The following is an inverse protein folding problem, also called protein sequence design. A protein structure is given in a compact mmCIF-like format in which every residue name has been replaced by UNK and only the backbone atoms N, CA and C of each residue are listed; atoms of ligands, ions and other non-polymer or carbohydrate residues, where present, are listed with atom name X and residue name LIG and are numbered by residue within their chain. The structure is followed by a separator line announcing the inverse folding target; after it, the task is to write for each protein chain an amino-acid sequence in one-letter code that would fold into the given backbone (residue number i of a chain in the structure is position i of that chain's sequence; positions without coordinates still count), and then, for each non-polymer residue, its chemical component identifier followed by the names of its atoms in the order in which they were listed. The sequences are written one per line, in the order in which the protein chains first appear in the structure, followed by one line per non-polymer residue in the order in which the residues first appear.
data_IF_655148197020
#
_entry.id   IF_655148197020
#
_cell.length_a   1.000
_cell.length_b   1.000
_cell.length_c   1.000
_cell.angle_alpha   90.00
_cell.angle_beta   90.00
_cell.angle_gamma   90.00
#
_symmetry.space_group_name_H-M   'P 1'
#
loop_
_entity.id
_entity.type
_entity.pdbx_description
1 polymer ?
#
# COMPACT_ATOMS: atom_id res chain seq x y z
N UNK A 1 -21.14 -13.53 -16.01
CA UNK A 1 -19.79 -14.70 -16.14
C UNK A 1 -18.57 -13.40 -16.09
N UNK A 2 -17.02 -14.90 -16.16
CA UNK A 2 -15.49 -14.03 -15.94
C UNK A 2 -15.76 -13.14 -16.94
N UNK A 3 -15.67 -13.25 -18.56
CA UNK A 3 -15.30 -12.51 -19.45
C UNK A 3 -16.25 -11.07 -18.83
N UNK A 4 -17.35 -10.90 -18.64
CA UNK A 4 -18.12 -9.72 -18.73
C UNK A 4 -17.71 -8.97 -17.40
N UNK A 5 -17.18 -9.56 -16.03
CA UNK A 5 -16.39 -9.09 -15.19
C UNK A 5 -14.46 -8.40 -15.92
N UNK A 6 -14.16 -9.29 -16.42
CA UNK A 6 -13.37 -8.38 -17.30
C UNK A 6 -13.06 -7.36 -18.30
N UNK A 7 -14.61 -7.45 -19.41
CA UNK A 7 -14.60 -6.43 -19.35
C UNK A 7 -14.91 -5.05 -19.39
N UNK A 8 -15.50 -5.40 -17.62
CA UNK A 8 -15.83 -4.10 -16.92
C UNK A 8 -14.45 -3.82 -16.12
N UNK A 9 -13.71 -4.29 -16.48
CA UNK A 9 -11.92 -3.81 -15.91
C UNK A 9 -12.12 -4.91 -14.10
N UNK A 10 -12.43 -5.37 -14.05
CA UNK A 10 -12.28 -6.24 -12.67
C UNK A 10 -11.18 -7.18 -13.02
N UNK A 11 -10.04 -6.90 -11.80
CA UNK A 11 -8.60 -7.44 -11.40
C UNK A 11 -8.54 -8.87 -10.93
N UNK A 12 -9.86 -9.30 -10.46
CA UNK A 12 -10.24 -10.54 -9.46
C UNK A 12 -11.36 -10.50 -9.26
N UNK A 13 -12.11 -11.47 -9.58
CA UNK A 13 -13.34 -11.95 -8.85
C UNK A 13 -13.80 -12.84 -7.66
N UNK A 14 -14.75 -12.72 -6.86
CA UNK A 14 -14.80 -13.22 -5.85
C UNK A 14 -16.17 -14.18 -5.99
N UNK A 15 -16.56 -15.00 -5.27
CA UNK A 15 -17.73 -16.34 -5.31
C UNK A 15 -17.68 -17.28 -3.70
N UNK A 16 -18.66 -17.11 -3.70
CA UNK A 16 -19.06 -17.90 -2.24
C UNK A 16 -19.14 -19.11 -2.48
N UNK A 17 -18.60 -20.37 -1.57
CA UNK A 17 -19.00 -21.77 -0.96
C UNK A 17 -19.43 -21.67 0.16
N UNK A 18 -20.83 -22.17 0.06
CA UNK A 18 -21.36 -22.41 0.83
C UNK A 18 -21.74 -23.71 1.66
N UNK A 19 -21.32 -23.85 3.14
CA UNK A 19 -21.08 -25.29 3.79
C UNK A 19 -21.82 -25.38 4.94
N UNK A 20 -22.39 -26.34 5.05
CA UNK A 20 -23.48 -26.98 6.25
C UNK A 20 -24.46 -27.38 5.88
N UNK A 21 -24.45 -27.62 4.91
CA UNK A 21 -25.94 -28.21 4.09
C UNK A 21 -25.91 -29.33 4.27
N UNK A 22 -26.98 -29.63 3.02
CA UNK A 22 -26.81 -30.87 2.64
C UNK A 22 -25.63 -31.64 1.97
N UNK A 23 -25.90 -32.96 1.88
CA UNK A 23 -24.01 -33.37 0.12
C UNK A 23 -24.92 -32.64 -0.75
N UNK A 24 -26.20 -32.57 -1.31
CA UNK A 24 -26.68 -32.88 -2.01
C UNK A 24 -26.98 -31.50 -2.90
N UNK A 25 -26.96 -30.04 -1.80
CA UNK A 25 -26.16 -28.57 -1.97
C UNK A 25 -25.28 -28.39 -1.82
N UNK A 26 -24.56 -29.20 -1.07
CA UNK A 26 -22.91 -28.85 -1.17
C UNK A 26 -21.67 -29.05 -2.31
N UNK A 27 -22.71 -30.37 -2.91
CA UNK A 27 -22.08 -31.58 -4.34
C UNK A 27 -22.51 -29.77 -5.47
N UNK A 28 -23.86 -29.65 -5.59
CA UNK A 28 -24.14 -28.91 -6.72
C UNK A 28 -23.43 -27.04 -6.46
N UNK A 29 -23.17 -27.04 -4.89
CA UNK A 29 -22.44 -25.55 -4.95
C UNK A 29 -20.37 -25.84 -5.75
N UNK A 30 -20.13 -27.01 -5.06
CA UNK A 30 -19.70 -27.18 -5.71
C UNK A 30 -18.60 -27.11 -6.95
N UNK A 31 -19.81 -27.63 -7.93
CA UNK A 31 -19.67 -28.28 -9.24
C UNK A 31 -19.63 -26.85 -10.07
N UNK A 32 -20.52 -25.80 -9.48
CA UNK A 32 -20.80 -24.34 -9.92
C UNK A 32 -19.54 -23.81 -9.73
N UNK A 33 -18.94 -23.20 -8.74
CA UNK A 33 -17.63 -22.70 -8.51
C UNK A 33 -16.57 -23.54 -9.18
N UNK A 34 -16.53 -24.78 -9.21
CA UNK A 34 -15.57 -25.56 -9.95
C UNK A 34 -15.88 -25.24 -11.96
N UNK A 35 -16.72 -24.83 -11.80
CA UNK A 35 -16.81 -24.58 -13.65
C UNK A 35 -16.50 -23.17 -13.69
N UNK A 36 -17.13 -22.15 -12.60
CA UNK A 36 -17.17 -20.92 -12.63
C UNK A 36 -15.15 -20.09 -12.37
N UNK A 37 -14.45 -21.41 -11.77
CA UNK A 37 -13.24 -21.18 -11.86
C UNK A 37 -12.46 -21.45 -13.10
N UNK A 38 -12.92 -22.38 -13.99
CA UNK A 38 -12.79 -22.77 -14.98
C UNK A 38 -12.74 -21.68 -16.18
N UNK A 39 -14.07 -21.04 -15.91
CA UNK A 39 -14.63 -20.19 -16.94
C UNK A 39 -13.48 -18.76 -16.48
N UNK A 40 -12.97 -18.83 -15.29
CA UNK A 40 -11.98 -17.65 -14.86
C UNK A 40 -10.77 -18.23 -15.67
N UNK A 41 -10.43 -18.88 -15.34
CA UNK A 41 -8.85 -19.88 -15.76
C UNK A 41 -9.16 -19.07 -17.30
N UNK A 42 -9.99 -19.72 -18.40
CA UNK A 42 -9.67 -19.81 -19.73
C UNK A 42 -9.85 -17.75 -20.13
N UNK A 43 -10.01 -16.89 -19.27
CA UNK A 43 -10.01 -15.68 -19.65
C UNK A 43 -8.80 -14.49 -18.87
N UNK A 44 -8.14 -15.46 -17.74
CA UNK A 44 -7.21 -15.28 -17.23
C UNK A 44 -7.98 -13.69 -15.92
N UNK A 45 -8.60 -14.03 -15.67
CA UNK A 45 -9.31 -13.80 -14.25
C UNK A 45 -8.73 -14.59 -12.85
N UNK A 46 -8.16 -13.65 -11.87
CA UNK A 46 -8.08 -14.22 -10.61
C UNK A 46 -9.56 -14.52 -10.12
N UNK A 47 -9.59 -15.93 -9.93
CA UNK A 47 -10.68 -16.23 -8.68
C UNK A 47 -10.69 -16.36 -7.09
N UNK A 48 -11.38 -16.05 -6.16
CA UNK A 48 -11.22 -15.74 -4.86
C UNK A 48 -12.52 -16.11 -4.39
N UNK A 49 -12.35 -17.58 -3.75
CA UNK A 49 -13.59 -18.20 -3.22
C UNK A 49 -13.55 -18.09 -1.61
N UNK A 50 -14.96 -17.65 -0.99
CA UNK A 50 -15.11 -17.24 0.37
C UNK A 50 -15.91 -18.26 0.62
N UNK A 51 -15.49 -19.50 1.48
CA UNK A 51 -15.89 -20.16 1.82
C UNK A 51 -17.07 -20.21 3.24
N UNK A 52 -17.73 -20.63 3.38
CA UNK A 52 -18.85 -20.25 4.40
C UNK A 52 -19.33 -21.06 4.69
N UNK A 53 -19.88 -21.33 6.24
CA UNK A 53 -20.31 -22.02 6.85
C UNK A 53 -21.71 -21.25 7.76
N UNK A 54 -22.47 -21.66 6.88
CA UNK A 54 -24.20 -21.30 6.98
C UNK A 54 -25.19 -22.13 6.89
N UNK A 55 -24.92 -23.71 6.67
CA UNK A 55 -25.85 -24.19 6.49
C UNK A 55 -26.61 -24.98 8.09
N UNK A 56 -28.05 -25.71 7.94
CA UNK A 56 -28.71 -26.05 9.61
C UNK A 56 -27.31 -27.08 10.31
N UNK A 57 -26.48 -27.71 9.91
CA UNK A 57 -25.72 -28.77 10.36
C UNK A 57 -24.94 -27.61 11.28
N UNK A 58 -23.92 -26.55 10.71
CA UNK A 58 -22.83 -25.26 11.61
C UNK A 58 -23.60 -25.15 12.73
N UNK A 59 -22.54 -25.09 13.53
CA UNK A 59 -23.04 -25.16 15.02
C UNK A 59 -21.31 -24.62 15.93
N UNK A 60 -21.70 -23.52 16.70
CA UNK A 60 -20.39 -22.68 17.17
C UNK A 60 -19.07 -23.95 17.29
N UNK A 61 -19.40 -25.18 17.55
CA UNK A 61 -18.36 -26.24 18.14
C UNK A 61 -17.78 -26.43 16.72
N UNK A 62 -18.60 -26.56 15.40
CA UNK A 62 -18.00 -27.52 14.11
C UNK A 62 -17.82 -26.12 13.14
N UNK A 63 -17.88 -25.30 13.44
CA UNK A 63 -17.42 -23.88 12.29
C UNK A 63 -16.33 -23.51 12.18
N UNK A 64 -15.14 -23.76 12.60
CA UNK A 64 -13.63 -23.67 12.45
C UNK A 64 -13.27 -24.85 11.45
N UNK A 65 -13.91 -26.34 11.86
CA UNK A 65 -14.03 -27.63 11.17
C UNK A 65 -14.36 -27.64 9.32
N UNK A 66 -15.84 -26.75 9.79
CA UNK A 66 -16.03 -26.62 8.30
C UNK A 66 -15.84 -25.92 7.43
N UNK A 67 -15.16 -24.64 8.31
CA UNK A 67 -14.39 -24.01 7.53
C UNK A 67 -12.63 -23.92 6.78
N UNK A 68 -11.83 -24.64 8.29
CA UNK A 68 -11.18 -25.61 7.24
C UNK A 68 -11.11 -26.59 6.10
N UNK A 69 -12.26 -26.98 6.20
CA UNK A 69 -12.49 -28.09 5.23
C UNK A 69 -13.34 -27.37 3.48
N UNK A 70 -14.08 -26.32 3.76
CA UNK A 70 -13.92 -25.29 2.74
C UNK A 70 -12.73 -24.80 2.36
N UNK A 71 -11.76 -24.58 3.16
CA UNK A 71 -10.96 -23.59 2.62
C UNK A 71 -9.90 -24.87 1.93
N UNK A 72 -9.86 -26.38 2.04
CA UNK A 72 -9.36 -27.50 1.43
C UNK A 72 -9.95 -27.43 -0.14
N UNK A 73 -11.45 -27.84 0.04
CA UNK A 73 -12.01 -27.71 -0.98
C UNK A 73 -12.04 -27.04 -2.03
N UNK A 74 -11.85 -25.40 -1.69
CA UNK A 74 -11.99 -24.46 -2.17
C UNK A 74 -10.01 -24.19 -3.50
N UNK A 75 -9.40 -24.68 -2.62
CA UNK A 75 -8.39 -24.84 -3.08
C UNK A 75 -8.00 -25.93 -4.54
N UNK A 76 -8.64 -27.03 -4.45
CA UNK A 76 -8.87 -28.17 -4.85
C UNK A 76 -9.83 -27.81 -5.77
N UNK A 77 -10.67 -27.12 -5.78
CA UNK A 77 -11.86 -26.28 -6.71
C UNK A 77 -10.68 -25.64 -7.83
N UNK A 78 -9.52 -25.01 -6.95
CA UNK A 78 -8.88 -24.34 -8.06
C UNK A 78 -8.56 -22.82 -8.08
N UNK A 79 -9.21 -22.08 -6.38
CA UNK A 79 -8.98 -20.85 -6.23
C UNK A 79 -7.35 -20.21 -6.09
N UNK A 80 -7.27 -19.44 -6.43
CA UNK A 80 -6.47 -18.37 -6.74
C UNK A 80 -6.17 -17.99 -5.19
N UNK A 81 -7.06 -17.50 -4.90
CA UNK A 81 -6.66 -16.87 -3.30
C UNK A 81 -7.93 -17.07 -2.08
N UNK A 82 -8.35 -17.36 -0.59
CA UNK A 82 -9.90 -17.37 -0.23
C UNK A 82 -9.58 -16.25 0.62
N UNK A 83 -11.13 -15.82 0.90
CA UNK A 83 -11.59 -15.12 1.52
C UNK A 83 -11.87 -15.32 2.40
N UNK A 84 -11.50 -15.54 3.83
CA UNK A 84 -12.13 -16.63 4.92
C UNK A 84 -12.40 -15.12 6.32
N UNK A 85 -13.49 -15.88 7.05
CA UNK A 85 -13.75 -15.13 8.04
C UNK A 85 -12.60 -15.56 9.20
N UNK A 86 -12.33 -14.64 10.31
CA UNK A 86 -11.43 -14.76 11.16
C UNK A 86 -11.76 -15.85 12.36
N UNK A 87 -11.47 -16.75 12.86
CA UNK A 87 -11.94 -18.15 13.32
C UNK A 87 -11.62 -17.68 14.87
N UNK A 88 -11.13 -16.43 15.24
CA UNK A 88 -11.54 -15.89 16.86
C UNK A 88 -10.25 -16.53 17.64
N UNK A 89 -9.43 -17.05 16.71
CA UNK A 89 -7.83 -17.26 17.31
C UNK A 89 -6.71 -17.49 16.38
N UNK A 90 -5.71 -17.12 16.52
CA UNK A 90 -4.23 -16.97 16.00
C UNK A 90 -3.68 -18.18 15.40
N UNK A 91 -3.77 -19.24 16.50
CA UNK A 91 -3.41 -20.67 16.23
C UNK A 91 -4.24 -20.99 15.09
N UNK A 92 -5.50 -21.48 15.37
CA UNK A 92 -6.44 -21.69 14.36
C UNK A 92 -6.63 -21.11 13.21
N UNK A 93 -6.40 -19.87 13.14
CA UNK A 93 -6.39 -19.05 11.75
C UNK A 93 -4.96 -19.71 11.22
N UNK A 94 -3.79 -20.02 12.20
CA UNK A 94 -2.69 -19.89 11.03
C UNK A 94 -2.71 -21.27 10.77
N UNK A 95 -3.41 -21.80 11.08
CA UNK A 95 -3.26 -23.48 10.65
C UNK A 95 -4.26 -23.61 9.54
N UNK A 96 -5.09 -22.76 9.27
CA UNK A 96 -6.28 -22.60 8.31
C UNK A 96 -4.80 -22.08 6.80
N UNK A 97 -4.31 -21.44 7.46
CA UNK A 97 -3.89 -20.85 6.41
C UNK A 97 -2.54 -21.33 5.85
N UNK A 98 -1.63 -21.89 6.57
CA UNK A 98 -1.00 -23.18 5.76
C UNK A 98 -1.53 -24.39 5.42
N UNK A 99 -2.92 -24.46 5.58
CA UNK A 99 -3.25 -25.42 4.65
C UNK A 99 -3.55 -25.10 3.75
N UNK A 100 -3.99 -23.99 3.31
CA UNK A 100 -4.40 -23.10 2.57
C UNK A 100 -3.74 -23.05 0.93
N UNK A 101 -2.23 -23.21 1.53
CA UNK A 101 -1.29 -23.36 0.12
C UNK A 101 -1.73 -21.96 -0.69
N UNK A 102 -2.40 -21.29 -0.66
CA UNK A 102 -2.74 -20.50 -1.51
C UNK A 102 -3.46 -19.01 -0.97
N UNK A 103 -2.84 -17.53 -1.46
CA UNK A 103 -3.18 -16.32 -0.20
C UNK A 103 -4.63 -16.53 0.59
N UNK A 104 -4.28 -16.10 2.00
CA UNK A 104 -5.69 -16.09 2.43
C UNK A 104 -5.86 -14.55 2.68
N UNK A 105 -7.10 -14.21 2.47
CA UNK A 105 -7.52 -13.18 3.00
C UNK A 105 -8.66 -13.01 4.03
N UNK A 106 -8.26 -12.15 5.13
CA UNK A 106 -9.00 -12.37 5.87
C UNK A 106 -10.47 -11.41 5.94
N UNK A 107 -11.87 -11.78 6.11
CA UNK A 107 -12.83 -11.04 5.74
C UNK A 107 -13.44 -9.93 7.03
N UNK A 108 -13.62 -8.99 7.13
CA UNK A 108 -14.52 -8.06 7.60
C UNK A 108 -15.57 -8.32 8.74
N UNK A 109 -16.00 -9.28 8.56
CA UNK A 109 -17.04 -10.22 9.41
C UNK A 109 -18.44 -9.19 9.50
N UNK A 110 -19.18 -9.11 10.48
CA UNK A 110 -20.04 -7.84 10.84
C UNK A 110 -19.59 -6.90 11.33
N UNK A 111 -20.13 -6.14 11.04
CA UNK A 111 -19.72 -4.49 11.53
C UNK A 111 -19.61 -4.60 12.81
N UNK A 112 -17.76 -4.21 13.62
CA UNK A 112 -17.11 -4.13 14.85
C UNK A 112 -18.00 -3.33 15.63
N UNK A 113 -18.36 -3.06 16.89
CA UNK A 113 -18.94 -1.88 17.36
C UNK A 113 -17.91 -0.76 17.18
N UNK A 114 -16.48 -1.00 17.61
CA UNK A 114 -15.81 0.30 17.58
C UNK A 114 -14.49 -0.06 16.49
N UNK A 115 -13.81 0.91 16.16
CA UNK A 115 -12.75 0.85 15.30
C UNK A 115 -11.49 -0.28 15.67
N UNK A 116 -11.15 0.13 17.02
CA UNK A 116 -10.37 -0.76 17.43
C UNK A 116 -10.42 -2.54 17.26
N UNK A 117 -11.77 -2.69 17.40
CA UNK A 117 -11.88 -4.21 17.41
C UNK A 117 -12.00 -4.94 15.90
N UNK A 118 -12.01 -3.96 14.59
CA UNK A 118 -11.37 -3.95 13.16
C UNK A 118 -10.02 -4.15 13.17
N UNK A 119 -9.24 -3.30 13.63
CA UNK A 119 -7.80 -3.10 13.52
C UNK A 119 -6.98 -4.26 14.05
N UNK A 120 -7.69 -5.03 15.42
CA UNK A 120 -7.29 -6.11 16.34
C UNK A 120 -7.53 -7.70 15.38
N UNK A 121 -8.89 -7.32 15.07
CA UNK A 121 -9.45 -8.48 14.20
C UNK A 121 -8.13 -8.87 12.63
N UNK A 122 -7.82 -7.43 12.15
CA UNK A 122 -7.34 -7.67 11.16
C UNK A 122 -5.53 -8.09 11.50
N UNK A 123 -5.00 -7.57 12.60
CA UNK A 123 -3.49 -7.65 13.31
C UNK A 123 -2.90 -8.96 14.00
N UNK A 124 -4.39 -9.55 14.77
CA UNK A 124 -4.47 -10.95 14.56
C UNK A 124 -4.57 -12.03 13.56
N UNK A 125 -5.31 -11.86 12.45
CA UNK A 125 -4.99 -12.44 11.50
C UNK A 125 -4.05 -12.43 10.36
N UNK A 126 -3.32 -11.11 10.34
CA UNK A 126 -2.12 -11.01 9.70
C UNK A 126 -0.60 -11.27 10.48
N UNK A 127 -0.71 -11.54 11.79
CA UNK A 127 0.39 -12.38 12.74
C UNK A 127 -0.08 -14.36 12.41
N UNK A 128 -1.70 -14.36 12.03
CA UNK A 128 -1.50 -16.04 11.76
C UNK A 128 -1.06 -15.91 10.24
N UNK A 129 -0.76 -15.39 9.41
CA UNK A 129 -0.01 -15.34 8.30
C UNK A 129 -1.01 -14.94 7.08
N UNK A 130 -2.20 -14.44 7.67
CA UNK A 130 -2.86 -13.96 6.12
C UNK A 130 -2.27 -12.92 5.43
N UNK A 131 -2.44 -13.31 4.23
CA UNK A 131 -1.70 -11.99 3.54
C UNK A 131 -2.35 -10.91 3.31
N UNK A 132 -3.59 -10.18 3.47
CA UNK A 132 -4.55 -9.05 3.33
C UNK A 132 -5.48 -9.25 3.95
N UNK A 133 -6.62 -8.05 3.62
CA UNK A 133 -8.03 -8.63 4.21
C UNK A 133 -8.92 -8.31 2.89
N UNK A 134 -10.02 -8.18 3.16
CA UNK A 134 -11.14 -8.08 2.01
C UNK A 134 -12.35 -7.47 2.84
N UNK A 135 -12.39 -6.16 3.90
CA UNK A 135 -13.43 -5.34 4.51
C UNK A 135 -14.00 -4.73 3.62
N UNK A 136 -15.54 -5.03 4.02
CA UNK A 136 -16.15 -4.42 3.15
C UNK A 136 -17.07 -3.02 4.29
N UNK A 137 -18.13 -4.10 5.01
CA UNK A 137 -18.42 -3.20 6.11
C UNK A 137 -18.15 -2.18 6.94
N UNK A 138 -17.11 -2.60 7.54
CA UNK A 138 -16.51 -2.11 8.51
C UNK A 138 -16.03 -0.85 8.06
N UNK A 139 -15.36 -0.62 7.18
CA UNK A 139 -14.82 0.36 6.01
C UNK A 139 -16.24 1.40 5.52
N UNK A 140 -17.27 0.90 4.72
CA UNK A 140 -17.89 1.52 4.31
C UNK A 140 -19.22 1.82 4.95
N UNK A 141 -19.61 1.43 6.21
CA UNK A 141 -20.13 2.36 7.52
C UNK A 141 -19.19 2.75 8.59
N UNK A 142 -18.06 2.94 8.18
CA UNK A 142 -16.91 3.50 9.26
C UNK A 142 -17.27 5.27 9.71
N UNK A 143 -17.31 5.16 10.66
CA UNK A 143 -17.94 7.47 10.89
C UNK A 143 -16.60 7.60 9.89
N UNK A 144 -15.00 7.28 9.80
CA UNK A 144 -14.19 7.91 8.67
C UNK A 144 -13.46 6.56 8.24
N UNK A 145 -14.30 6.39 6.55
CA UNK A 145 -14.00 5.45 5.91
C UNK A 145 -11.87 5.20 5.48
N UNK A 146 -11.81 6.44 5.28
CA UNK A 146 -10.46 6.44 4.53
C UNK A 146 -9.12 6.77 5.75
N UNK A 147 -10.02 6.61 7.18
CA UNK A 147 -8.76 6.89 8.34
C UNK A 147 -8.57 5.34 8.56
N UNK A 148 -9.62 4.68 8.60
CA UNK A 148 -9.89 3.14 8.71
C UNK A 148 -8.94 2.49 7.82
N UNK A 149 -8.97 2.80 6.46
CA UNK A 149 -8.01 2.19 5.59
C UNK A 149 -6.68 2.62 5.58
N UNK A 150 -6.38 4.01 6.02
CA UNK A 150 -4.96 4.44 6.53
C UNK A 150 -4.52 3.47 7.17
N UNK A 151 -5.04 3.07 8.44
CA UNK A 151 -4.83 2.16 10.27
C UNK A 151 -4.41 1.21 9.21
N UNK A 152 -5.59 0.50 8.43
CA UNK A 152 -5.14 -1.28 7.82
C UNK A 152 -3.76 -1.35 6.98
N UNK A 153 -3.87 -0.14 6.10
CA UNK A 153 -2.37 0.04 5.13
C UNK A 153 -1.27 -0.27 6.57
N UNK A 154 -1.46 1.00 7.62
CA UNK A 154 -0.47 0.86 8.34
C UNK A 154 -0.25 -0.58 8.93
N UNK A 155 -0.86 -1.02 9.28
CA UNK A 155 -1.13 -2.22 9.67
C UNK A 155 -0.19 -3.55 8.99
N UNK A 156 -1.00 -3.37 7.93
CA UNK A 156 -0.77 -4.25 6.87
C UNK A 156 0.97 -4.60 5.78
N UNK A 157 1.28 -3.22 5.61
CA UNK A 157 2.49 -2.94 5.01
C UNK A 157 3.30 -1.89 5.63
N UNK A 158 3.04 -1.39 6.99
CA UNK A 158 4.25 -0.70 8.04
C UNK A 158 4.42 -0.92 9.24
N UNK A 159 3.85 -2.17 9.80
CA UNK A 159 4.15 -3.14 11.10
C UNK A 159 3.73 -2.36 11.83
N UNK A 160 2.67 -1.52 11.31
CA UNK A 160 2.33 -0.71 13.08
C UNK A 160 1.91 -1.78 14.00
N UNK A 161 1.70 -1.17 15.34
CA UNK A 161 0.68 -2.01 15.95
C UNK A 161 -0.41 -1.45 15.86
N UNK A 162 -1.41 -1.83 16.73
CA UNK A 162 -2.97 -1.07 16.77
C UNK A 162 -2.81 -0.27 17.61
N UNK A 163 -2.33 -0.41 19.02
CA UNK A 163 -2.40 1.07 19.73
C UNK A 163 -1.59 2.38 18.23
N UNK A 164 -0.48 2.13 17.79
CA UNK A 164 -0.21 3.26 16.96
C UNK A 164 -1.15 2.74 15.95
N UNK A 165 -2.07 2.95 15.40
CA UNK A 165 -2.67 3.05 14.20
C UNK A 165 -3.84 3.94 14.81
N UNK A 166 -4.16 3.66 15.77
CA UNK A 166 -5.49 4.23 16.86
C UNK A 166 -4.71 5.66 17.06
N UNK A 167 -3.74 5.88 17.83
CA UNK A 167 -2.75 6.86 18.26
C UNK A 167 -2.74 7.60 17.01
N UNK A 168 -2.24 7.03 15.61
CA UNK A 168 -2.65 8.33 14.75
C UNK A 168 -3.76 9.12 14.53
N UNK A 169 -3.57 10.06 14.99
CA UNK A 169 -4.37 11.27 14.92
C UNK A 169 -3.96 12.08 13.17
N UNK A 170 -5.00 12.17 12.46
CA UNK A 170 -4.62 12.12 10.96
C UNK A 170 -2.58 12.64 10.65
N UNK A 171 -3.13 11.28 9.99
CA UNK A 171 -1.33 11.62 9.85
C UNK A 171 -1.77 12.32 8.21
N UNK A 172 -1.91 13.28 8.41
CA UNK A 172 -2.18 13.47 6.68
C UNK A 172 -0.41 14.06 6.12
N UNK A 173 -0.09 12.59 5.46
CA UNK A 173 1.03 12.46 5.00
C UNK A 173 0.81 13.86 3.89
N UNK A 174 2.06 14.59 4.74
CA UNK A 174 2.46 16.01 3.80
C UNK A 174 2.49 15.97 2.53
N UNK A 175 1.76 16.27 1.22
CA UNK A 175 2.35 16.31 0.12
C UNK A 175 2.79 17.40 -0.23
N UNK A 176 3.43 17.98 -1.39
CA UNK A 176 4.01 18.89 -1.90
C UNK A 176 2.89 19.27 -3.17
N UNK A 177 2.60 20.19 -3.05
CA UNK A 177 1.15 20.43 -4.16
C UNK A 177 1.74 21.96 -5.14
N UNK A 178 1.87 21.82 -6.00
CA UNK A 178 1.76 23.35 -6.95
C UNK A 178 0.81 24.11 -7.48
N UNK A 179 0.88 25.52 -7.43
CA UNK A 179 -0.54 26.19 -8.52
C UNK A 179 0.77 26.88 -9.66
N UNK A 180 1.25 26.22 -10.67
CA UNK A 180 1.82 26.65 -11.83
C UNK A 180 1.51 28.17 -12.51
N UNK A 181 0.10 28.51 -11.73
CA UNK A 181 -0.54 30.32 -12.43
C UNK A 181 0.44 30.89 -11.72
N UNK A 182 0.70 30.30 -10.23
CA UNK A 182 1.05 31.55 -9.26
C UNK A 182 2.65 31.63 -9.31
N UNK A 183 3.25 30.61 -9.99
CA UNK A 183 5.02 30.45 -10.26
C UNK A 183 5.45 31.26 -10.77
N UNK A 184 6.75 32.48 -10.25
CA UNK A 184 7.09 33.32 -10.87
C UNK A 184 8.36 33.29 -11.29
N UNK A 185 9.15 31.42 -11.25
CA UNK A 185 9.95 31.20 -11.90
C UNK A 185 11.49 31.82 -10.45
N UNK A 186 11.05 32.75 -9.23
CA UNK A 186 12.36 32.89 -8.82
C UNK A 186 13.27 32.06 -8.21
N UNK A 187 13.42 31.03 -8.11
CA UNK A 187 14.12 29.88 -7.59
C UNK A 187 14.58 30.02 -6.31
N UNK A 188 13.40 30.80 -5.78
CA UNK A 188 13.32 30.41 -3.91
C UNK A 188 13.64 29.56 -3.66
N UNK A 189 12.57 28.71 -3.62
CA UNK A 189 12.22 26.91 -3.22
C UNK A 189 13.45 25.90 -3.77
N UNK A 190 14.34 26.00 -4.66
CA UNK A 190 15.35 26.04 -5.37
C UNK A 190 16.31 25.94 -4.24
N UNK A 191 16.95 27.21 -4.15
CA UNK A 191 18.02 27.50 -3.27
C UNK A 191 17.42 27.00 -1.66
N UNK A 192 16.31 27.01 -1.35
CA UNK A 192 16.03 26.77 -0.21
C UNK A 192 16.00 25.39 0.18
N UNK A 193 15.38 24.67 -0.38
CA UNK A 193 15.98 23.00 -0.80
C UNK A 193 17.55 22.70 -0.55
N UNK A 194 18.36 23.44 -1.68
CA UNK A 194 19.38 23.26 -1.47
C UNK A 194 20.35 23.56 -0.17
N UNK A 195 20.22 24.56 0.51
CA UNK A 195 20.77 24.88 1.73
C UNK A 195 20.19 24.00 2.83
N UNK A 196 19.00 23.48 2.28
CA UNK A 196 18.37 22.61 4.06
C UNK A 196 19.18 21.25 4.01
N UNK A 197 19.45 20.90 2.68
CA UNK A 197 20.67 19.50 2.48
C UNK A 197 22.00 19.68 2.42
N UNK A 198 22.36 20.70 2.43
CA UNK A 198 24.01 21.39 2.50
C UNK A 198 24.36 21.78 3.64
N UNK A 199 25.58 20.96 4.43
CA UNK A 199 26.13 21.23 5.79
C UNK A 199 26.94 22.62 5.27
N UNK A 200 27.32 23.24 4.38
CA UNK A 200 28.61 23.49 3.78
C UNK A 200 28.14 24.54 2.85
N UNK A 201 26.83 24.77 2.15
CA UNK A 201 26.32 26.10 1.20
C UNK A 201 25.22 26.37 1.20
N UNK A 202 25.56 26.99 0.06
CA UNK A 202 23.89 27.27 -0.88
C UNK A 202 24.12 26.35 -2.35
N UNK A 203 24.24 25.24 -2.37
CA UNK A 203 24.33 24.47 -3.24
C UNK A 203 23.33 23.90 -3.67
N UNK A 204 22.79 24.59 -5.28
CA UNK A 204 21.80 24.21 -5.85
C UNK A 204 21.63 22.86 -6.61
N UNK A 205 23.15 21.93 -6.84
CA UNK A 205 22.75 20.92 -7.56
C UNK A 205 22.42 19.39 -6.00
N UNK A 206 22.23 19.65 -4.83
CA UNK A 206 21.53 19.28 -3.70
C UNK A 206 19.78 19.53 -3.76
N UNK A 207 18.95 20.70 -4.52
CA UNK A 207 17.68 20.67 -4.90
C UNK A 207 17.20 19.40 -5.16
N UNK A 208 16.21 18.90 -4.56
CA UNK A 208 15.24 17.73 -5.14
C UNK A 208 13.86 18.41 -5.17
N UNK A 209 14.30 19.25 -6.20
CA UNK A 209 12.90 19.93 -7.05
C UNK A 209 13.58 21.28 -7.79
N UNK A 210 13.00 21.57 -9.31
CA UNK A 210 13.48 22.19 -9.94
C UNK A 210 12.59 23.15 -10.67
N UNK A 211 13.09 24.45 -11.17
CA UNK A 211 11.67 24.66 -11.95
C UNK A 211 11.82 24.93 -13.17
N UNK A 212 10.83 24.35 -14.28
CA UNK A 212 11.02 24.57 -15.82
C UNK A 212 10.69 25.57 -16.59
N UNK A 213 10.71 26.16 -17.34
CA UNK A 213 9.87 27.57 -18.18
C UNK A 213 9.00 26.18 -18.96
N UNK A 214 8.03 26.78 -18.78
CA UNK A 214 6.83 26.77 -19.64
C UNK A 214 6.94 27.02 -21.52
N UNK A 215 6.32 26.95 -22.19
CA UNK A 215 6.10 27.10 -23.50
C UNK A 215 5.46 28.63 -23.88
N UNK A 216 4.89 29.35 -22.50
CA UNK A 216 5.02 30.57 -23.05
C UNK A 216 6.25 31.27 -21.62
N UNK A 217 5.95 32.51 -22.49
CA UNK A 217 7.21 33.88 -22.03
C UNK A 217 6.12 33.68 -20.20
N UNK A 218 6.88 34.00 -19.13
CA UNK A 218 6.74 34.14 -17.94
C UNK A 218 5.92 32.38 -17.08
N UNK A 219 5.72 31.60 -17.88
CA UNK A 219 5.10 30.52 -17.54
C UNK A 219 6.37 29.66 -16.59
N UNK A 220 5.83 29.04 -15.71
CA UNK A 220 6.74 28.32 -14.51
C UNK A 220 6.28 27.22 -14.64
N UNK A 221 7.08 26.31 -13.94
CA UNK A 221 6.43 25.52 -13.44
C UNK A 221 7.66 24.22 -12.30
N UNK A 222 6.90 24.25 -11.21
CA UNK A 222 7.76 23.46 -9.95
C UNK A 222 7.89 21.69 -10.06
N UNK A 223 9.31 21.28 -10.71
CA UNK A 223 9.09 20.14 -10.71
C UNK A 223 9.62 19.63 -9.23
N UNK A 224 9.23 18.50 -8.59
CA UNK A 224 9.13 17.75 -7.13
C UNK A 224 8.62 16.49 -6.99
N UNK A 225 9.27 15.96 -6.38
CA UNK A 225 8.36 14.32 -5.99
C UNK A 225 6.70 14.25 -5.30
N UNK A 226 6.56 14.00 -6.23
CA UNK A 226 4.77 13.44 -6.43
C UNK A 226 4.83 12.55 -4.87
N UNK A 227 5.41 12.05 -4.82
CA UNK A 227 5.36 10.33 -3.76
C UNK A 227 4.82 9.15 -4.69
N UNK A 228 4.75 8.77 -6.06
CA UNK A 228 4.73 7.97 -6.63
C UNK A 228 5.18 7.27 -6.87
N UNK A 229 5.84 6.41 -5.91
CA UNK A 229 6.37 5.44 -5.63
C UNK A 229 7.85 4.60 -6.70
N UNK A 230 7.38 4.81 -7.88
CA UNK A 230 7.90 4.21 -8.65
C UNK A 230 9.84 4.18 -8.30
N UNK A 231 10.35 4.99 -7.60
CA UNK A 231 12.13 4.45 -7.43
C UNK A 231 11.98 3.91 -6.33
N UNK A 232 11.15 3.46 -5.58
CA UNK A 232 10.88 2.60 -4.35
C UNK A 232 10.82 0.56 -5.18
N UNK A 233 9.46 0.92 -5.86
CA UNK A 233 9.65 -0.72 -6.80
C UNK A 233 10.33 -0.86 -8.06
N UNK A 234 11.64 0.42 -8.73
CA UNK A 234 12.74 0.07 -9.49
C UNK A 234 14.13 -0.41 -8.00
N UNK A 235 13.77 -0.34 -6.63
CA UNK A 235 15.09 -0.47 -6.61
C UNK A 235 14.88 -1.73 -6.36
N UNK A 236 16.37 -2.33 -6.62
CA UNK A 236 16.73 -3.87 -6.84
C UNK A 236 17.21 -4.62 -5.39
N UNK A 237 17.66 -3.77 -4.47
CA UNK A 237 18.05 -4.04 -3.19
C UNK A 237 17.37 -3.82 -2.16
N UNK A 238 16.12 -3.20 -2.93
CA UNK A 238 15.42 -2.36 -1.53
C UNK A 238 15.85 -1.12 -0.45
N UNK A 239 16.87 -0.36 -0.81
CA UNK A 239 17.51 0.78 -0.09
C UNK A 239 16.78 1.56 -0.03
N UNK A 240 15.43 2.14 -1.55
CA UNK A 240 14.75 3.19 -1.00
C UNK A 240 13.02 2.34 -0.15
N UNK A 241 12.76 2.74 0.38
CA UNK A 241 11.46 2.55 0.95
C UNK A 241 10.77 3.82 1.44
N UNK A 242 9.57 3.82 2.17
CA UNK A 242 8.79 5.18 2.53
C UNK A 242 9.08 5.33 4.17
N UNK A 243 9.09 6.24 4.44
CA UNK A 243 10.24 6.86 6.10
C UNK A 243 8.66 6.68 6.84
N UNK A 244 8.32 6.05 7.50
CA UNK A 244 7.21 5.83 8.07
C UNK A 244 6.13 6.92 8.49
N UNK A 245 7.72 8.04 9.30
CA UNK A 245 6.67 9.08 10.29
C UNK A 245 6.05 10.33 9.47
N UNK A 246 7.29 10.69 8.05
CA UNK A 246 6.79 11.33 7.04
C UNK A 246 5.68 11.22 5.85
N UNK A 247 6.34 10.00 5.50
CA UNK A 247 5.07 9.38 4.09
C UNK A 247 6.38 9.77 2.64
N UNK A 248 7.97 10.19 3.10
CA UNK A 248 8.67 10.70 1.95
C UNK A 248 9.23 9.49 1.86
N UNK A 249 9.91 9.45 0.69
CA UNK A 249 10.80 8.36 0.44
C UNK A 249 12.50 8.73 1.49
N UNK A 250 12.63 7.73 2.01
CA UNK A 250 13.81 7.26 1.84
C UNK A 250 15.10 5.80 1.90
N UNK A 251 16.06 7.19 2.00
CA UNK A 251 17.21 5.88 1.31
C UNK A 251 17.88 5.71 2.47
N UNK A 252 18.04 4.12 2.21
CA UNK A 252 19.02 3.63 3.26
C UNK A 252 20.53 3.27 2.23
N UNK A 253 21.00 4.30 2.83
CA UNK A 253 22.28 4.28 2.04
C UNK A 253 23.26 3.53 1.99
N UNK A 254 23.33 1.65 3.24
CA UNK A 254 23.81 1.13 3.35
C UNK A 254 23.59 -0.07 1.84
N UNK A 255 22.40 0.35 1.49
CA UNK A 255 21.86 -1.20 0.73
C UNK A 255 22.18 -0.65 -0.17
N UNK A 256 22.29 0.86 -0.89
CA UNK A 256 22.51 0.70 -2.34
C UNK A 256 23.58 1.10 -2.87
N UNK A 257 23.66 0.37 -4.05
CA UNK A 257 24.50 -0.27 -5.34
C UNK A 257 25.05 1.07 -6.33
N UNK A 258 24.60 2.19 -6.56
CA UNK A 258 24.53 2.92 -7.25
C UNK A 258 23.99 2.88 -8.87
N UNK A 259 23.39 1.88 -8.82
CA UNK A 259 22.47 1.59 -10.23
C UNK A 259 22.13 2.28 -11.20
N UNK A 260 21.52 3.51 -10.42
CA UNK A 260 20.59 4.41 -11.15
C UNK A 260 19.44 4.09 -11.73
N UNK A 261 18.74 3.13 -11.29
CA UNK A 261 17.84 2.75 -11.88
C UNK A 261 16.32 3.74 -11.38
N UNK A 262 16.31 4.42 -9.65
CA UNK A 262 15.15 5.08 -9.29
C UNK A 262 15.98 6.41 -10.15
N UNK A 263 16.96 7.08 -10.84
CA UNK A 263 16.80 8.06 -11.43
C UNK A 263 16.16 8.21 -12.39
N UNK A 264 16.40 6.70 -13.27
CA UNK A 264 16.29 6.81 -14.43
C UNK A 264 14.29 6.68 -14.84
N UNK A 265 13.66 6.26 -13.53
CA UNK A 265 12.10 5.83 -13.75
C UNK A 265 11.85 7.10 -12.98
N UNK A 266 12.52 7.86 -12.08
CA UNK A 266 11.08 9.58 -12.06
C UNK A 266 10.94 10.16 -13.11
N UNK A 267 9.66 9.94 -12.61
CA UNK A 267 8.81 11.06 -13.98
C UNK A 267 8.94 12.29 -13.81
N UNK A 268 9.42 12.68 -12.41
CA UNK A 268 9.37 14.19 -12.46
C UNK A 268 10.89 14.43 -12.82
N UNK A 269 11.46 13.27 -12.82
CA UNK A 269 13.35 13.91 -12.95
C UNK A 269 13.72 15.02 -11.83
N UNK A 270 13.34 14.54 -10.48
CA UNK A 270 14.10 15.31 -9.26
C UNK A 270 15.06 14.82 -8.23
N UNK A 271 15.59 13.12 -8.99
CA UNK A 271 16.08 12.41 -7.89
C UNK A 271 17.96 12.72 -8.63
N UNK A 272 18.46 13.53 -8.00
CA UNK A 272 19.43 13.63 -8.20
C UNK A 272 20.60 12.60 -8.02
N UNK A 273 21.91 13.13 -8.59
CA UNK A 273 23.18 12.15 -7.33
C UNK A 273 23.73 12.82 -6.65
N UNK A 274 24.23 12.08 -5.53
CA UNK A 274 25.23 13.41 -4.54
C UNK A 274 26.61 13.78 -5.30
N UNK A 275 27.00 15.27 -5.51
CA UNK A 275 28.06 15.27 -5.35
C UNK A 275 29.51 14.43 -5.20
N UNK A 276 29.14 14.08 -4.19
CA UNK A 276 30.24 13.15 -3.44
C UNK A 276 30.18 11.69 -2.97
N UNK A 277 30.78 10.92 -3.35
CA UNK A 277 30.65 9.33 -2.96
C UNK A 277 30.69 9.76 -1.18
N UNK A 278 30.57 8.34 -0.59
CA UNK A 278 30.29 7.90 0.63
C UNK A 278 31.16 6.86 0.77
N UNK A 279 31.55 6.33 1.67
CA UNK A 279 32.06 5.28 2.80
C UNK A 279 31.37 4.64 3.74
N UNK A 280 31.09 3.80 3.66
CA UNK A 280 29.88 2.63 3.85
C UNK A 280 30.99 1.89 5.16
N UNK A 281 29.86 1.77 6.13
CA UNK A 281 30.15 1.02 7.19
C UNK A 281 30.97 -0.32 7.28
N UNK A 282 30.60 -1.75 5.89
CA UNK A 282 30.73 -2.24 5.29
C UNK A 282 32.26 -2.08 4.66
N UNK A 283 32.41 -1.13 4.50
CA UNK A 283 34.00 -0.89 4.01
C UNK A 283 33.79 -0.69 2.51
N UNK A 284 32.56 -0.65 2.11
CA UNK A 284 32.44 -0.04 0.52
C UNK A 284 32.44 1.39 0.27
N UNK A 285 32.54 1.99 -0.93
CA UNK A 285 32.77 2.87 -1.03
C UNK A 285 31.61 2.87 -2.29
N UNK A 286 30.69 4.12 -2.60
CA UNK A 286 29.82 4.63 -3.29
C UNK A 286 30.22 5.76 -3.68
N UNK A 287 30.79 5.90 -5.00
CA UNK A 287 30.83 7.14 -6.26
C UNK A 287 30.19 8.10 -6.11
N UNK A 288 28.57 7.79 -6.01
CA UNK A 288 27.53 8.46 -5.70
C UNK A 288 26.34 7.82 -5.34
N UNK A 289 25.15 8.53 -4.59
CA UNK A 289 23.82 7.85 -4.14
C UNK A 289 22.82 8.76 -4.41
N UNK A 290 21.19 8.33 -5.33
CA UNK A 290 20.62 9.08 -5.40
C UNK A 290 19.76 10.13 -3.59
N UNK A 291 20.57 11.36 -4.38
CA UNK A 291 19.77 12.49 -3.05
C UNK A 291 18.14 12.35 -3.83
N UNK A 292 16.97 11.76 -3.11
CA UNK A 292 15.31 12.09 -2.99
C UNK A 292 14.72 12.93 -1.65
N UNK A 293 13.59 13.01 -2.15
CA UNK A 293 12.61 14.34 -1.47
C UNK A 293 12.29 13.85 0.09
N UNK A 294 13.25 13.76 1.04
CA UNK A 294 12.60 13.67 2.46
C UNK A 294 11.15 14.46 3.03
N UNK A 295 11.08 15.62 2.21
CA UNK A 295 9.91 16.26 2.71
C UNK A 295 10.44 17.32 4.18
N UNK A 296 11.71 17.49 4.08
CA UNK A 296 12.68 17.95 5.38
C UNK A 296 12.38 17.51 6.58
N UNK A 297 11.90 16.20 6.64
CA UNK A 297 11.49 15.54 7.86
C UNK A 297 10.08 16.06 8.37
N UNK A 298 9.22 16.84 7.44
CA UNK A 298 8.18 17.22 7.70
C UNK A 298 7.77 18.68 7.34
N UNK A 299 8.44 19.41 7.61
CA UNK A 299 8.49 20.66 7.22
C UNK A 299 8.98 21.51 6.07
N UNK A 300 9.12 21.26 5.10
CA UNK A 300 8.75 21.49 3.61
C UNK A 300 9.56 23.06 3.13
N UNK A 301 11.06 23.73 3.23
CA UNK A 301 11.77 24.61 3.18
C UNK A 301 11.24 24.91 2.20
N UNK A 302 11.20 24.41 0.69
CA UNK A 302 10.79 24.96 -0.54
C UNK A 302 9.40 25.52 -0.42
N UNK A 303 8.18 24.84 0.35
CA UNK A 303 6.86 25.52 0.61
C UNK A 303 7.18 26.81 1.20
N UNK A 304 7.58 26.34 2.97
CA UNK A 304 7.43 27.72 3.58
C UNK A 304 8.25 29.26 2.83
N UNK A 305 8.94 28.85 2.27
CA UNK A 305 10.16 30.42 1.76
C UNK A 305 8.88 30.94 0.43
N UNK A 306 8.46 30.27 -0.18
CA UNK A 306 7.40 30.33 -1.40
C UNK A 306 7.02 31.62 -1.40
N UNK A 307 7.23 32.81 -1.77
CA UNK A 307 6.63 34.03 -1.52
C UNK A 307 5.39 33.99 -2.28
N UNK A 308 4.53 33.76 -3.38
CA UNK A 308 3.48 34.03 -3.86
C UNK A 308 2.72 32.20 -3.37
N UNK A 309 3.18 31.20 -2.48
CA UNK A 309 2.18 30.42 -1.86
C UNK A 309 2.54 29.51 -3.56
N UNK A 310 3.00 29.57 -5.04
CA UNK A 310 3.10 28.45 -5.91
C UNK A 310 3.43 27.25 -5.52
N UNK A 311 4.42 26.82 -4.76
CA UNK A 311 4.30 25.63 -4.06
C UNK A 311 4.29 25.98 -2.48
N UNK A 312 3.76 24.86 -2.25
CA UNK A 312 2.76 24.71 -0.96
C UNK A 312 2.60 23.34 -0.36
N UNK A 313 2.39 22.63 1.18
CA UNK A 313 2.12 22.01 1.90
C UNK A 313 0.20 21.20 1.71
N UNK A 314 0.37 20.70 1.73
CA UNK A 314 -1.31 19.94 1.70
C UNK A 314 -1.36 18.75 2.31
N UNK A 315 -2.36 18.12 3.63
CA UNK A 315 -2.57 17.22 4.20
C UNK A 315 -3.02 16.13 3.10
N UNK A 316 -2.83 15.22 3.16
CA UNK A 316 -3.44 13.94 1.97
C UNK A 316 -4.42 13.83 3.21
N UNK A 317 -5.83 13.79 2.88
CA UNK A 317 -7.07 12.77 2.54
C UNK A 317 -6.75 11.85 1.48
N UNK A 318 -6.28 10.84 2.01
CA UNK A 318 -6.03 9.65 1.01
C UNK A 318 -5.19 8.60 0.48
N UNK A 319 -4.81 7.98 0.30
CA UNK A 319 -3.85 6.92 0.18
C UNK A 319 -2.59 7.26 0.11
N UNK A 320 -1.72 6.63 0.20
CA UNK A 320 -0.62 6.35 -0.05
C UNK A 320 -0.85 5.15 -1.64
N UNK A 321 -0.20 5.55 -2.64
CA UNK A 321 -0.57 5.20 -3.86
C UNK A 321 0.00 3.68 -3.27
#
# INVERSE_FOLDING_TARGET
SAKQALALGASAITIYLFLGYSDRVEAAGIEVNARFVEECRRVGLPCIIEPLAYGGQVTGANVVDILTLGARMAVEIGADALKIPYTGDVDTFRRLCRLAEVPVLVLGGARSDNERDALELYAEAQEAGAAGCLMGRNVTRSPDPQRLIEQLVGIAHHGWSVDRALRTEQWAYLRLKAHPAECTGCNLCVVACGAEHDEGGYGTHLARLRIESGSRPGQHRVMFCTLCQKCIEACPTGALRWHPHTGAVELIVEQCESCGECVAVCPTQVIVRSAEGVRLSDGRTLDWYPVVCDLCGGDPACAAICPTGAIFTAGRTGFAP
#
